data_IF_340185092305
#
_entry.id   IF_340185092305
#
_cell.length_a   1.000
_cell.length_b   1.000
_cell.length_c   1.000
_cell.angle_alpha   90.00
_cell.angle_beta   90.00
_cell.angle_gamma   90.00
#
_symmetry.space_group_name_H-M   'P 1'
#
loop_
_entity.id
_entity.type
_entity.pdbx_description
1 polymer ?
#
# COMPACT_ATOMS: atom_id res chain seq x y z
N UNK A 1 14.88 30.19 -9.24
CA UNK A 1 14.11 31.12 -8.57
C UNK A 1 12.45 30.75 -8.79
N UNK A 2 12.23 30.51 -7.09
CA UNK A 2 10.41 30.23 -6.91
C UNK A 2 9.81 31.79 -6.43
N UNK A 3 10.24 32.29 -6.10
CA UNK A 3 9.76 33.66 -5.64
C UNK A 3 8.93 34.23 -6.63
N UNK A 4 8.83 33.94 -7.84
CA UNK A 4 7.70 34.69 -9.04
C UNK A 4 6.68 33.77 -8.70
N UNK A 5 6.78 32.34 -8.50
CA UNK A 5 5.36 31.47 -8.22
C UNK A 5 4.48 32.36 -6.63
N UNK A 6 4.90 32.88 -6.05
CA UNK A 6 4.76 33.58 -4.62
C UNK A 6 3.62 34.99 -4.82
N UNK A 7 3.59 35.24 -6.24
CA UNK A 7 3.28 36.44 -6.77
C UNK A 7 2.28 36.20 -7.38
N UNK A 8 1.12 35.86 -7.17
CA UNK A 8 0.42 35.16 -8.89
C UNK A 8 -0.31 36.37 -9.80
N UNK A 9 -0.40 37.37 -9.43
CA UNK A 9 -0.31 38.79 -10.31
C UNK A 9 0.31 39.13 -11.27
N UNK A 10 1.62 38.55 -11.30
CA UNK A 10 2.73 38.65 -12.43
C UNK A 10 2.99 37.26 -13.43
N UNK A 11 1.94 36.47 -13.16
CA UNK A 11 2.10 34.78 -14.02
C UNK A 11 1.58 35.22 -14.71
N UNK A 12 1.87 34.07 -16.06
CA UNK A 12 0.85 34.34 -17.47
C UNK A 12 -0.09 33.77 -17.23
N UNK A 13 -1.59 33.83 -18.18
CA UNK A 13 -2.75 32.98 -18.03
C UNK A 13 -1.72 31.94 -18.50
N UNK A 14 -2.23 30.55 -17.66
CA UNK A 14 -2.10 29.91 -18.03
C UNK A 14 -2.82 28.62 -17.63
N UNK A 15 -3.81 27.37 -18.13
CA UNK A 15 -4.68 26.55 -17.17
C UNK A 15 -3.66 26.18 -15.67
N UNK A 16 -2.65 25.45 -15.78
CA UNK A 16 -1.46 25.31 -14.82
C UNK A 16 -1.02 25.76 -13.79
N UNK A 17 -1.79 27.77 -13.60
CA UNK A 17 -1.77 28.38 -13.21
C UNK A 17 -3.21 28.67 -12.32
N UNK A 18 -4.07 28.35 -12.51
CA UNK A 18 -5.38 28.35 -12.18
C UNK A 18 -5.76 27.58 -10.89
N UNK A 19 -6.13 28.21 -9.63
CA UNK A 19 -6.68 27.94 -8.50
C UNK A 19 -5.47 27.22 -7.57
N UNK A 20 -4.10 27.47 -7.90
CA UNK A 20 -2.87 26.89 -7.59
C UNK A 20 -2.49 26.08 -7.82
N UNK A 21 -3.38 25.09 -8.96
CA UNK A 21 -2.67 23.60 -9.28
C UNK A 21 -1.45 23.27 -9.22
N UNK A 22 -0.42 24.26 -9.88
CA UNK A 22 1.12 23.76 -10.19
C UNK A 22 1.88 23.61 -8.56
N UNK A 23 1.37 24.76 -7.98
CA UNK A 23 1.74 24.92 -6.79
C UNK A 23 1.89 23.67 -5.89
N UNK A 24 0.55 23.38 -5.40
CA UNK A 24 0.24 21.89 -5.14
C UNK A 24 0.46 20.78 -5.48
N UNK A 25 0.36 20.55 -6.92
CA UNK A 25 1.30 19.14 -7.95
C UNK A 25 2.38 19.10 -7.70
N UNK A 26 3.30 20.22 -7.52
CA UNK A 26 4.97 20.32 -7.15
C UNK A 26 5.61 19.94 -5.60
N UNK A 27 4.29 20.12 -4.93
CA UNK A 27 4.50 20.06 -3.04
C UNK A 27 3.96 18.68 -3.49
N UNK A 28 3.43 17.97 -3.75
CA UNK A 28 3.02 16.71 -3.66
C UNK A 28 4.08 15.59 -4.13
N UNK A 29 4.56 16.21 -5.11
CA UNK A 29 5.69 15.55 -6.41
C UNK A 29 6.50 15.44 -5.03
N UNK A 30 7.27 16.81 -4.73
CA UNK A 30 8.31 16.53 -4.40
C UNK A 30 8.15 15.62 -2.91
N UNK A 31 6.89 15.91 -2.28
CA UNK A 31 6.78 14.87 -0.93
C UNK A 31 7.11 13.27 -1.45
N UNK A 32 6.34 13.05 -2.91
CA UNK A 32 6.61 11.27 -3.26
C UNK A 32 8.39 11.34 -3.81
N UNK A 33 8.76 12.09 -4.13
CA UNK A 33 10.22 12.01 -4.20
C UNK A 33 10.89 12.14 -3.22
N UNK A 34 10.57 12.40 -2.18
CA UNK A 34 11.53 12.42 -0.99
C UNK A 34 11.45 10.84 -0.41
N UNK A 35 9.67 10.51 -0.64
CA UNK A 35 9.40 9.18 -0.11
C UNK A 35 10.37 8.03 -0.95
N UNK A 36 10.75 8.37 -2.20
CA UNK A 36 11.20 7.68 -2.99
C UNK A 36 12.99 7.50 -2.82
N UNK A 37 13.52 8.29 -2.60
CA UNK A 37 14.77 8.62 -1.79
C UNK A 37 14.41 7.66 -0.86
N UNK A 38 14.36 7.67 0.10
CA UNK A 38 14.30 6.72 1.49
C UNK A 38 14.23 5.42 1.16
N UNK A 39 13.73 5.09 0.17
CA UNK A 39 13.12 3.96 -0.38
C UNK A 39 14.88 3.27 -1.33
N UNK A 40 15.52 4.10 -2.09
CA UNK A 40 16.21 4.12 -2.20
C UNK A 40 17.98 4.10 -1.31
N UNK A 41 17.53 4.71 -0.30
CA UNK A 41 18.41 4.87 0.91
C UNK A 41 18.25 3.23 1.47
N UNK A 42 17.23 2.74 1.33
CA UNK A 42 16.94 1.28 2.46
C UNK A 42 17.17 0.38 1.29
N UNK A 43 16.94 0.79 0.25
CA UNK A 43 17.73 -0.22 -1.02
C UNK A 43 18.97 -0.67 -1.02
N UNK A 44 19.91 0.51 -0.54
CA UNK A 44 21.34 0.72 -0.53
C UNK A 44 21.81 -0.13 0.83
N UNK A 45 20.59 -0.08 1.27
CA UNK A 45 21.32 -0.59 2.83
C UNK A 45 21.21 -1.82 2.93
N UNK A 46 19.96 -2.35 2.19
CA UNK A 46 19.69 -3.87 1.82
C UNK A 46 20.55 -4.35 1.31
N UNK A 47 21.79 -3.92 0.66
CA UNK A 47 22.69 -4.44 -0.42
C UNK A 47 23.79 -4.73 0.79
N UNK A 48 24.02 -3.98 2.06
CA UNK A 48 25.27 -4.37 2.74
C UNK A 48 24.91 -5.41 3.53
N UNK A 49 26.31 -5.85 4.02
CA UNK A 49 25.76 -7.05 5.01
C UNK A 49 25.76 -6.47 6.42
N UNK A 50 25.36 -7.10 6.72
CA UNK A 50 24.78 -7.14 8.18
C UNK A 50 25.75 -8.15 9.37
N UNK A 51 26.25 -8.80 9.18
CA UNK A 51 27.56 -9.78 9.97
C UNK A 51 27.28 -9.82 11.33
N UNK A 52 27.28 -8.17 11.77
CA UNK A 52 27.58 -8.02 13.14
C UNK A 52 26.34 -7.83 13.79
N UNK A 53 24.71 -7.49 13.07
CA UNK A 53 23.62 -7.61 13.48
C UNK A 53 23.41 -9.12 14.33
N UNK A 54 22.94 -8.59 15.43
CA UNK A 54 22.51 -9.81 16.48
C UNK A 54 21.07 -9.46 16.64
N UNK A 55 19.79 -10.95 16.92
CA UNK A 55 18.47 -10.06 17.34
C UNK A 55 18.57 -11.09 18.62
N UNK A 56 18.21 -10.42 19.59
CA UNK A 56 18.20 -10.87 20.99
C UNK A 56 17.03 -11.69 21.72
N UNK A 57 15.81 -11.13 20.78
CA UNK A 57 14.14 -11.72 20.62
C UNK A 57 13.89 -12.08 19.57
N UNK A 58 14.17 -13.44 18.82
CA UNK A 58 13.95 -13.62 17.54
C UNK A 58 12.30 -13.34 17.35
N UNK A 59 11.73 -13.05 15.93
CA UNK A 59 10.55 -12.65 15.69
C UNK A 59 9.58 -14.38 15.88
N UNK A 60 8.55 -14.13 16.40
CA UNK A 60 7.60 -15.03 16.69
C UNK A 60 6.46 -15.64 15.39
N UNK A 61 6.48 -16.52 14.72
CA UNK A 61 5.25 -16.53 13.70
C UNK A 61 3.93 -17.27 14.86
N UNK A 62 2.93 -16.60 14.11
CA UNK A 62 1.60 -16.21 14.70
C UNK A 62 0.60 -16.67 13.38
N UNK A 63 -0.14 -17.56 13.83
CA UNK A 63 -1.43 -17.99 12.58
C UNK A 63 -2.49 -16.37 12.87
N UNK A 64 -2.75 -16.07 11.76
CA UNK A 64 -3.75 -15.12 11.50
C UNK A 64 -5.08 -15.11 12.56
N UNK A 65 -5.56 -14.27 13.00
CA UNK A 65 -6.93 -14.26 13.97
C UNK A 65 -7.71 -13.51 12.86
N UNK A 66 -9.21 -12.93 13.13
CA UNK A 66 -9.99 -11.79 12.53
C UNK A 66 -10.30 -11.64 13.92
N UNK A 67 -9.91 -10.29 13.54
CA UNK A 67 -10.24 -8.85 14.38
C UNK A 67 -10.73 -7.77 13.60
N UNK A 68 -11.72 -8.24 12.56
CA UNK A 68 -12.44 -7.70 11.58
C UNK A 68 -13.61 -6.87 12.42
N UNK A 69 -13.39 -5.52 11.60
CA UNK A 69 -15.00 -4.35 11.84
C UNK A 69 -16.00 -5.08 10.95
N UNK A 70 -17.12 -4.90 10.44
CA UNK A 70 -18.29 -4.81 9.65
C UNK A 70 -18.88 -3.64 9.47
N UNK A 71 -18.83 -3.45 7.81
CA UNK A 71 -19.40 -2.26 7.33
C UNK A 71 -20.35 -2.34 6.49
N UNK A 72 -21.69 -2.23 6.95
CA UNK A 72 -22.40 -2.57 6.41
C UNK A 72 -23.12 -2.33 4.94
N UNK A 73 -23.48 -2.64 4.34
CA UNK A 73 -24.51 -2.34 2.80
C UNK A 73 -24.74 -1.14 2.85
N UNK A 74 -24.03 0.07 1.60
CA UNK A 74 -25.20 1.19 1.26
C UNK A 74 -24.25 1.84 0.50
N UNK A 75 -24.51 2.99 0.41
CA UNK A 75 -24.18 4.23 -0.47
C UNK A 75 -22.91 5.22 0.37
N UNK A 76 -22.05 4.87 -0.21
CA UNK A 76 -20.49 5.89 0.41
C UNK A 76 -19.91 6.82 -0.57
N UNK A 77 -19.54 8.18 0.12
CA UNK A 77 -18.45 8.85 -0.83
C UNK A 77 -17.36 8.23 -0.71
N UNK A 78 -17.03 8.73 -1.60
CA UNK A 78 -15.01 7.99 -1.92
C UNK A 78 -14.54 9.68 -2.38
N UNK A 79 -13.42 9.60 -2.52
CA UNK A 79 -12.88 11.13 -3.32
C UNK A 79 -12.44 12.08 -2.66
N UNK A 80 -11.85 13.21 -3.22
CA UNK A 80 -11.58 14.12 -2.52
C UNK A 80 -12.64 15.50 -3.24
N UNK A 81 -12.96 16.26 -2.87
CA UNK A 81 -13.60 17.55 -3.34
C UNK A 81 -12.30 18.38 -3.79
N UNK A 82 -12.64 19.54 -4.58
CA UNK A 82 -11.49 20.66 -4.86
C UNK A 82 -10.59 20.95 -3.90
N UNK A 83 -9.54 21.34 -4.16
CA UNK A 83 -8.05 21.66 -2.76
C UNK A 83 -7.16 21.06 -3.73
N UNK A 84 -6.31 21.12 -2.51
CA UNK A 84 -4.65 20.60 -2.35
C UNK A 84 -4.80 19.04 -2.42
N UNK A 85 -5.36 18.46 -3.60
CA UNK A 85 -5.44 17.00 -3.85
C UNK A 85 -4.79 16.72 -5.16
N UNK A 86 -4.60 15.53 -5.75
CA UNK A 86 -4.01 15.15 -6.65
C UNK A 86 -5.67 14.74 -7.74
N UNK A 87 -5.00 14.61 -8.92
CA UNK A 87 -6.50 15.18 -10.23
C UNK A 87 -7.09 13.45 -9.99
N UNK A 88 -6.12 12.27 -9.91
CA UNK A 88 -6.45 10.88 -9.84
C UNK A 88 -7.51 11.10 -8.27
N UNK A 89 -7.92 11.80 -7.45
CA UNK A 89 -8.41 11.72 -6.01
C UNK A 89 -10.07 12.15 -6.10
N UNK A 90 -9.72 12.98 -7.67
CA UNK A 90 -11.08 14.26 -8.17
C UNK A 90 -12.04 12.93 -9.08
N UNK A 91 -12.78 13.38 -9.35
CA UNK A 91 -13.63 14.26 -8.37
C UNK A 91 -14.72 13.28 -7.99
N UNK A 92 -15.03 13.66 -6.73
CA UNK A 92 -15.92 12.98 -5.67
C UNK A 92 -17.26 12.00 -6.14
N UNK A 93 -17.09 10.51 -5.62
CA UNK A 93 -17.86 9.70 -6.11
C UNK A 93 -18.91 9.05 -5.08
N UNK A 94 -20.37 8.79 -5.33
CA UNK A 94 -21.08 7.98 -4.52
C UNK A 94 -21.02 6.61 -4.82
N UNK A 95 -20.44 5.74 -4.51
CA UNK A 95 -20.40 4.37 -4.42
C UNK A 95 -21.23 3.32 -4.17
N UNK A 96 -21.98 2.32 -4.37
CA UNK A 96 -22.68 1.51 -3.32
C UNK A 96 -21.76 0.03 -2.95
N UNK A 97 -21.30 -0.09 -1.93
CA UNK A 97 -20.78 -1.14 -1.87
C UNK A 97 -21.86 -2.42 -0.82
N UNK A 98 -21.54 -3.74 -1.17
CA UNK A 98 -22.41 -4.91 -0.04
C UNK A 98 -21.91 -4.65 0.87
N UNK A 99 -22.18 -5.22 2.02
CA UNK A 99 -21.85 -5.15 3.58
C UNK A 99 -20.77 -6.38 3.38
N UNK A 100 -19.52 -5.89 4.07
CA UNK A 100 -18.04 -6.88 4.27
C UNK A 100 -17.46 -6.39 5.67
N UNK A 101 -16.72 -7.63 6.07
CA UNK A 101 -15.55 -7.06 6.94
C UNK A 101 -14.00 -6.87 6.53
N UNK A 102 -13.33 -5.52 7.45
CA UNK A 102 -12.28 -5.32 7.03
C UNK A 102 -11.58 -5.81 8.14
N UNK A 103 -9.99 -6.31 8.60
CA UNK A 103 -9.07 -6.58 9.50
C UNK A 103 -8.98 -4.98 9.89
N UNK A 104 -9.37 -4.66 11.42
CA UNK A 104 -9.18 -3.80 11.72
C UNK A 104 -7.31 -3.28 11.68
N UNK A 105 -6.99 -3.91 12.00
CA UNK A 105 -4.70 -3.96 11.59
C UNK A 105 -4.47 -4.58 10.25
N UNK A 106 -3.25 -3.85 10.05
CA UNK A 106 -2.50 -4.44 8.57
C UNK A 106 -1.91 -6.10 9.18
N UNK A 107 -1.92 -6.53 8.25
CA UNK A 107 -1.02 -7.69 8.04
C UNK A 107 0.73 -7.57 8.99
N UNK A 108 0.42 -8.54 10.39
CA UNK A 108 1.68 -7.81 10.56
C UNK A 108 3.48 -8.75 10.35
N UNK A 109 4.23 -8.68 11.22
CA UNK A 109 5.70 -9.08 10.92
C UNK A 109 5.08 -10.73 11.17
N UNK A 110 4.32 -10.91 12.30
CA UNK A 110 4.70 -12.03 13.10
C UNK A 110 3.38 -12.89 12.15
N UNK A 111 2.34 -12.46 11.56
CA UNK A 111 1.36 -12.92 10.60
C UNK A 111 2.47 -13.57 9.05
N UNK A 112 2.98 -12.39 8.76
CA UNK A 112 3.79 -12.74 7.79
C UNK A 112 4.59 -14.02 7.79
N UNK A 113 6.00 -14.21 9.06
CA UNK A 113 6.66 -14.72 8.97
C UNK A 113 5.81 -16.29 9.21
N UNK A 114 4.83 -16.52 9.95
CA UNK A 114 3.92 -18.07 9.76
C UNK A 114 3.50 -18.05 8.26
N UNK A 115 3.37 -16.94 7.33
CA UNK A 115 2.46 -17.93 6.00
C UNK A 115 4.01 -18.15 5.39
N UNK A 116 5.44 -17.48 5.66
CA UNK A 116 6.67 -18.08 5.30
C UNK A 116 7.27 -19.36 6.15
N UNK A 117 6.83 -19.63 7.19
CA UNK A 117 6.89 -21.08 7.62
C UNK A 117 6.36 -22.15 7.11
N UNK A 118 5.16 -21.99 6.93
CA UNK A 118 4.09 -22.82 6.44
C UNK A 118 4.41 -23.01 4.40
N UNK A 119 5.43 -22.44 4.04
CA UNK A 119 6.05 -22.99 2.84
C UNK A 119 5.31 -21.55 2.30
N UNK A 120 5.23 -20.62 2.37
CA UNK A 120 4.34 -19.58 1.46
C UNK A 120 4.87 -19.07 -0.04
N UNK A 121 6.30 -18.98 0.00
CA UNK A 121 7.04 -18.76 -1.17
C UNK A 121 7.44 -20.41 -2.25
N UNK A 122 6.97 -21.80 -1.29
CA UNK A 122 7.03 -22.95 -1.93
C UNK A 122 5.56 -23.30 -2.72
N UNK A 123 4.65 -22.81 -2.30
CA UNK A 123 3.25 -23.67 -2.29
C UNK A 123 2.84 -22.47 -3.54
N UNK A 124 2.53 -23.36 -4.68
CA UNK A 124 1.70 -22.84 -5.91
C UNK A 124 0.55 -22.83 -5.60
N UNK A 125 0.01 -23.38 -4.59
CA UNK A 125 -1.60 -23.15 -4.60
C UNK A 125 -2.19 -21.80 -3.96
N UNK A 126 -1.25 -20.74 -3.39
CA UNK A 126 -1.65 -19.72 -2.88
C UNK A 126 -1.07 -18.42 -4.19
N UNK A 127 -0.65 -18.65 -5.06
CA UNK A 127 -0.49 -17.90 -6.09
C UNK A 127 -1.51 -18.17 -7.11
N UNK A 128 -1.40 -16.77 -7.66
CA UNK A 128 -2.11 -16.51 -8.84
C UNK A 128 -1.33 -16.87 -10.00
N UNK A 129 -1.75 -16.71 -11.72
CA UNK A 129 -0.93 -16.91 -12.93
C UNK A 129 0.06 -16.20 -12.48
N UNK A 130 -0.34 -14.57 -12.33
CA UNK A 130 0.64 -13.74 -12.96
C UNK A 130 1.60 -13.80 -11.59
N UNK A 131 1.27 -14.80 -9.86
CA UNK A 131 2.59 -14.33 -9.13
C UNK A 131 3.21 -15.57 -9.20
N UNK A 132 2.84 -16.69 -9.83
CA UNK A 132 3.60 -17.95 -10.38
C UNK A 132 4.70 -17.55 -11.04
N UNK A 133 4.52 -16.70 -11.94
CA UNK A 133 5.19 -16.32 -13.00
C UNK A 133 6.37 -15.37 -12.52
N UNK A 134 5.59 -14.44 -11.58
CA UNK A 134 6.98 -13.60 -10.86
C UNK A 134 7.52 -14.12 -10.09
N UNK A 135 6.89 -15.03 -9.22
CA UNK A 135 7.87 -16.06 -8.37
C UNK A 135 8.83 -16.79 -9.20
N UNK A 136 8.65 -17.61 -10.07
CA UNK A 136 9.60 -18.66 -10.63
C UNK A 136 10.60 -17.32 -11.34
N UNK A 137 10.26 -16.30 -11.85
CA UNK A 137 11.41 -15.76 -12.23
C UNK A 137 12.31 -15.02 -11.61
N UNK A 138 12.01 -14.36 -10.41
CA UNK A 138 12.74 -14.12 -9.04
C UNK A 138 13.16 -15.18 -8.07
N UNK A 139 12.60 -16.18 -7.87
CA UNK A 139 13.11 -17.08 -7.11
C UNK A 139 13.16 -16.30 -5.52
N UNK A 140 12.22 -15.12 -5.40
CA UNK A 140 11.94 -14.24 -3.92
C UNK A 140 11.74 -15.52 -2.57
N UNK A 141 12.11 -15.29 -1.75
CA UNK A 141 11.23 -16.18 -0.58
C UNK A 141 11.61 -15.18 0.75
N UNK A 142 11.37 -13.81 0.75
CA UNK A 142 11.05 -13.26 2.12
C UNK A 142 10.49 -11.32 1.52
N UNK A 143 9.94 -11.16 2.25
CA UNK A 143 9.73 -9.15 2.07
C UNK A 143 11.13 -8.96 1.58
N UNK A 144 11.01 -7.72 0.69
CA UNK A 144 12.38 -6.81 0.36
C UNK A 144 12.90 -6.14 1.59
N UNK A 145 12.43 -5.73 2.07
CA UNK A 145 13.20 -5.37 3.60
C UNK A 145 13.73 -6.44 4.61
N UNK A 146 13.37 -7.58 4.42
CA UNK A 146 13.93 -8.46 5.77
C UNK A 146 15.26 -9.38 5.27
N UNK A 147 15.71 -9.50 5.92
CA UNK A 147 17.21 -10.67 6.31
C UNK A 147 17.79 -11.48 7.03
N UNK A 148 17.87 -12.85 6.59
CA UNK A 148 18.23 -13.66 7.52
C UNK A 148 19.69 -13.36 8.28
N UNK A 149 19.80 -13.40 9.49
CA UNK A 149 20.98 -13.50 10.21
C UNK A 149 21.36 -14.69 9.80
N UNK A 150 23.20 -14.90 10.45
CA UNK A 150 24.03 -16.02 10.49
C UNK A 150 23.30 -17.03 11.70
N UNK A 151 22.51 -16.72 12.42
CA UNK A 151 21.72 -17.51 13.53
C UNK A 151 20.27 -18.16 13.21
N UNK A 152 20.60 -17.38 11.73
CA UNK A 152 18.98 -17.78 10.91
C UNK A 152 17.64 -17.37 11.68
N UNK A 153 17.45 -16.40 12.62
CA UNK A 153 16.58 -15.50 12.78
C UNK A 153 16.81 -14.08 11.52
N UNK A 154 15.65 -13.92 11.01
CA UNK A 154 14.96 -12.64 10.58
C UNK A 154 14.90 -11.00 11.22
N UNK A 155 15.63 -10.54 10.85
CA UNK A 155 15.49 -8.58 10.91
C UNK A 155 15.30 -8.24 10.30
N UNK A 156 15.00 -6.94 10.09
CA UNK A 156 14.58 -5.74 8.85
C UNK A 156 15.73 -5.18 8.21
N UNK A 157 15.62 -4.33 7.35
CA UNK A 157 16.62 -3.83 7.06
C UNK A 157 15.68 -2.22 6.33
N UNK A 158 16.00 -1.19 7.33
CA UNK A 158 15.71 0.21 7.36
C UNK A 158 16.28 1.51 7.16
N UNK A 159 16.06 2.49 6.78
CA UNK A 159 16.73 3.52 6.47
C UNK A 159 17.66 3.67 7.21
N UNK A 160 17.93 3.55 8.41
CA UNK A 160 19.09 3.91 9.26
C UNK A 160 19.94 2.33 9.66
N UNK A 161 19.48 1.20 8.54
CA UNK A 161 20.39 0.04 9.09
C UNK A 161 19.58 -1.17 9.05
N UNK A 162 20.19 -1.95 9.63
CA UNK A 162 19.42 -3.56 10.34
C UNK A 162 18.48 -2.89 11.66
N UNK A 163 17.67 -3.08 11.40
CA UNK A 163 16.47 -3.22 12.87
C UNK A 163 15.87 -4.40 13.18
N UNK A 164 15.67 -4.78 14.59
CA UNK A 164 14.88 -6.08 14.69
C UNK A 164 12.90 -5.56 14.76
N UNK A 165 12.53 -7.17 13.71
CA UNK A 165 11.54 -6.61 13.23
C UNK A 165 10.50 -7.14 14.74
N UNK A 166 9.89 -5.82 14.99
CA UNK A 166 8.80 -6.28 15.92
C UNK A 166 6.90 -6.82 15.38
N UNK A 167 6.54 -7.68 16.11
CA UNK A 167 5.62 -8.83 16.27
C UNK A 167 4.34 -8.43 15.59
N UNK A 168 4.11 -7.00 16.09
CA UNK A 168 2.96 -6.30 15.90
C UNK A 168 2.80 -5.28 14.91
N UNK A 169 3.69 -5.26 14.25
CA UNK A 169 4.45 -4.14 13.62
C UNK A 169 3.74 -4.58 12.00
N UNK A 170 3.27 -3.68 11.12
CA UNK A 170 3.04 -3.58 9.49
C UNK A 170 3.93 -4.85 9.00
N UNK A 171 3.87 -5.74 8.52
CA UNK A 171 5.07 -5.79 7.40
C UNK A 171 5.16 -5.18 6.18
N UNK A 172 6.40 -4.76 5.58
CA UNK A 172 6.61 -4.08 4.96
C UNK A 172 7.53 -4.51 3.61
N UNK A 173 7.68 -4.25 2.46
CA UNK A 173 8.22 -4.63 1.30
C UNK A 173 7.92 -5.80 0.49
N UNK A 174 6.56 -5.53 0.54
CA UNK A 174 5.81 -6.54 -0.30
C UNK A 174 5.14 -6.19 -1.80
N UNK A 175 4.99 -6.87 -2.40
CA UNK A 175 4.58 -6.69 -3.66
C UNK A 175 3.08 -6.59 -3.54
N UNK A 176 2.03 -6.73 -5.13
CA UNK A 176 0.83 -6.96 -4.84
C UNK A 176 0.48 -8.49 -5.22
N UNK A 177 1.91 -9.00 -5.99
CA UNK A 177 1.36 -10.84 -6.14
C UNK A 177 1.57 -11.45 -4.63
N UNK A 178 2.76 -11.32 -3.67
CA UNK A 178 3.00 -11.34 -2.63
C UNK A 178 1.79 -10.82 -1.71
N UNK A 179 0.83 -9.98 -1.77
CA UNK A 179 -0.59 -9.58 -0.68
C UNK A 179 -1.23 -10.50 -0.76
N UNK A 180 -1.54 -11.03 -2.06
CA UNK A 180 -2.87 -11.88 -2.82
C UNK A 180 -2.51 -13.13 -2.36
N UNK A 181 -0.80 -13.84 -2.64
CA UNK A 181 -0.97 -15.28 -1.86
C UNK A 181 -0.77 -15.18 -0.77
N UNK A 182 -0.30 -14.12 0.19
CA UNK A 182 -0.92 -14.04 1.89
C UNK A 182 -2.60 -14.45 1.96
N UNK A 183 -3.16 -13.62 1.63
CA UNK A 183 -4.40 -13.31 1.37
C UNK A 183 -5.15 -14.76 1.40
N UNK A 184 -4.47 -15.74 0.45
CA UNK A 184 -4.94 -16.82 -0.24
C UNK A 184 -4.93 -17.91 1.12
N UNK A 185 -3.67 -17.92 1.44
CA UNK A 185 -2.93 -18.62 2.54
C UNK A 185 -4.41 -18.22 3.97
N UNK A 186 -3.99 -16.93 4.46
CA UNK A 186 -4.83 -16.31 5.65
C UNK A 186 -6.20 -17.05 5.60
N UNK A 187 -6.78 -17.38 4.08
CA UNK A 187 -8.27 -17.90 3.78
C UNK A 187 -8.75 -19.34 4.40
N UNK A 188 -7.30 -19.79 4.25
CA UNK A 188 -6.90 -21.05 4.43
C UNK A 188 -6.73 -21.55 5.61
N UNK A 189 -5.65 -20.91 6.24
CA UNK A 189 -5.13 -21.45 7.70
C UNK A 189 -5.10 -20.41 8.78
N UNK A 190 -5.47 -19.39 8.42
CA UNK A 190 -6.06 -18.52 9.29
C UNK A 190 -7.86 -18.38 10.30
N UNK A 191 -7.60 -18.17 11.32
CA UNK A 191 -9.11 -18.42 12.59
C UNK A 191 -10.04 -17.60 12.15
N UNK A 192 -11.24 -17.88 10.69
CA UNK A 192 -12.40 -16.82 11.02
C UNK A 192 -12.09 -16.00 9.69
N UNK A 193 -11.00 -16.43 9.08
CA UNK A 193 -10.45 -15.46 7.37
C UNK A 193 -10.77 -15.98 6.21
N UNK A 194 -12.41 -16.89 6.47
CA UNK A 194 -12.35 -17.86 5.37
C UNK A 194 -13.31 -16.98 4.15
N UNK A 195 -12.30 -17.11 2.85
CA UNK A 195 -12.56 -16.29 1.89
C UNK A 195 -11.87 -14.74 2.15
N UNK A 196 -11.10 -14.73 2.91
CA UNK A 196 -9.67 -13.29 3.02
C UNK A 196 -9.41 -12.72 1.63
N UNK A 197 -9.19 -11.75 1.22
CA UNK A 197 -8.80 -11.14 0.11
C UNK A 197 -7.85 -9.74 0.18
N UNK A 198 -7.02 -9.05 -0.38
CA UNK A 198 -6.62 -7.76 -0.01
C UNK A 198 -7.99 -7.07 -0.21
N UNK A 199 -8.06 -5.88 0.67
CA UNK A 199 -8.95 -5.10 0.21
C UNK A 199 -8.80 -4.25 -1.30
N UNK A 200 -10.15 -3.62 -1.34
CA UNK A 200 -10.46 -2.63 -2.49
C UNK A 200 -10.20 -1.43 -1.82
N UNK A 201 -9.68 -0.51 -2.98
CA UNK A 201 -9.12 0.94 -2.54
C UNK A 201 -10.92 1.38 -1.77
N UNK A 202 -12.33 1.35 -2.29
CA UNK A 202 -13.02 1.62 -2.01
C UNK A 202 -13.50 1.26 -0.42
N UNK A 203 -13.60 -0.06 -0.10
CA UNK A 203 -13.49 -0.70 1.23
C UNK A 203 -12.39 -0.09 2.35
N UNK A 204 -10.96 0.24 1.71
CA UNK A 204 -10.39 0.76 2.59
C UNK A 204 -10.51 2.13 2.95
N UNK A 205 -10.85 3.04 1.88
CA UNK A 205 -11.08 4.60 1.80
C UNK A 205 -12.50 4.65 3.12
N UNK A 206 -13.81 4.16 3.09
CA UNK A 206 -14.37 3.74 3.55
C UNK A 206 -14.40 3.52 4.85
N UNK A 207 -13.75 2.73 5.15
CA UNK A 207 -13.11 1.91 7.02
C UNK A 207 -12.52 3.11 6.99
N UNK A 208 -11.70 3.63 7.15
CA UNK A 208 -10.56 4.69 7.32
C UNK A 208 -11.29 6.35 7.53
N UNK A 209 -12.55 6.33 6.45
CA UNK A 209 -13.01 7.63 7.01
C UNK A 209 -14.15 7.60 8.15
N UNK A 210 -14.42 6.51 7.98
CA UNK A 210 -15.12 5.58 9.87
C UNK A 210 -14.54 5.43 10.58
N UNK A 211 -13.19 5.59 11.38
CA UNK A 211 -12.64 5.48 11.92
C UNK A 211 -12.71 3.98 12.19
N UNK A 212 -12.68 2.74 11.50
CA UNK A 212 -12.87 1.35 11.65
C UNK A 212 -11.50 0.58 11.78
N UNK A 213 -10.48 1.11 10.94
CA UNK A 213 -9.44 0.75 11.04
C UNK A 213 -8.04 1.45 11.72
N UNK A 214 -7.24 0.52 11.73
CA UNK A 214 -5.71 1.35 12.65
C UNK A 214 -4.71 1.13 12.31
N UNK A 215 -3.84 1.77 12.16
CA UNK A 215 -2.39 2.07 11.99
C UNK A 215 -2.31 2.01 10.43
N UNK A 216 -2.97 2.63 9.95
CA UNK A 216 -3.15 3.12 8.32
C UNK A 216 -1.77 4.60 9.03
N UNK A 217 -1.16 4.76 7.98
CA UNK A 217 -0.09 5.64 8.29
C UNK A 217 1.03 5.40 8.21
N UNK A 218 1.51 3.72 9.07
CA UNK A 218 2.59 2.69 9.19
C UNK A 218 3.64 2.29 7.63
N UNK A 219 2.75 1.68 7.10
CA UNK A 219 2.81 0.94 5.57
C UNK A 219 2.01 1.46 4.79
N UNK A 220 2.31 1.69 3.28
CA UNK A 220 1.37 1.53 2.60
C UNK A 220 0.69 -0.04 2.66
N UNK A 221 -0.60 0.22 1.49
CA UNK A 221 -1.21 -1.00 1.78
C UNK A 221 -1.88 -1.26 0.10
N UNK A 222 -1.50 -2.18 -0.34
CA UNK A 222 -2.04 -3.05 -1.50
C UNK A 222 -3.09 -3.12 -1.66
N UNK A 223 -3.86 -3.04 -2.58
CA UNK A 223 -5.09 -2.95 -3.10
C UNK A 223 -5.43 -3.83 -3.95
N UNK A 224 -6.40 -4.46 -4.34
CA UNK A 224 -6.85 -5.68 -4.93
C UNK A 224 -7.25 -5.32 -6.38
N UNK A 225 -7.71 -4.43 -6.57
CA UNK A 225 -7.58 -3.25 -7.71
C UNK A 225 -6.30 -2.95 -8.62
N UNK A 226 -6.48 -2.80 -9.46
CA UNK A 226 -6.22 -2.08 -10.48
C UNK A 226 -6.15 -0.69 -10.71
N UNK A 227 -5.86 0.24 -10.83
CA UNK A 227 -5.69 1.86 -11.23
C UNK A 227 -6.65 2.18 -12.46
N UNK A 228 -7.72 2.33 -11.99
CA UNK A 228 -8.83 3.34 -12.79
C UNK A 228 -8.97 4.38 -12.82
N UNK A 229 -9.10 5.29 -13.81
CA UNK A 229 -9.78 6.85 -13.32
C UNK A 229 -11.44 6.76 -12.34
N UNK A 230 -11.82 7.62 -11.88
CA UNK A 230 -12.96 8.09 -11.49
C UNK A 230 -13.73 8.20 -12.54
N UNK A 231 -15.25 7.81 -12.73
CA UNK A 231 -15.98 8.77 -13.33
C UNK A 231 -15.26 9.92 -13.74
N UNK A 232 -15.88 11.13 -14.87
CA UNK A 232 -15.69 12.15 -14.64
C UNK A 232 -14.58 12.46 -14.70
N UNK A 233 -13.30 11.76 -14.31
CA UNK A 233 -11.80 12.63 -14.20
C UNK A 233 -11.67 13.12 -15.32
N UNK A 234 -11.39 15.04 -15.03
CA UNK A 234 -10.49 15.66 -15.27
C UNK A 234 -8.84 15.45 -16.03
N UNK A 235 -8.91 15.19 -16.67
CA UNK A 235 -6.89 14.72 -16.93
C UNK A 235 -6.19 15.94 -16.89
N UNK A 236 -5.16 16.56 -16.34
CA UNK A 236 -4.41 17.55 -16.33
C UNK A 236 -4.14 18.35 -17.64
N UNK A 237 -3.38 19.33 -17.91
CA UNK A 237 -3.92 19.94 -19.33
C UNK A 237 -2.46 19.27 -19.84
N UNK A 238 -1.26 18.66 -19.06
CA UNK A 238 -0.15 17.44 -19.53
C UNK A 238 -0.51 16.56 -18.88
N UNK A 239 -0.91 15.27 -19.83
CA UNK A 239 -0.61 13.74 -19.18
C UNK A 239 0.33 13.11 -18.83
N UNK A 240 1.33 13.74 -18.73
CA UNK A 240 2.99 13.79 -17.78
C UNK A 240 2.91 13.62 -16.55
N UNK A 241 2.26 14.74 -16.26
CA UNK A 241 1.92 15.44 -14.70
C UNK A 241 0.80 14.08 -14.00
N UNK A 242 0.07 13.41 -14.39
CA UNK A 242 -0.54 12.09 -13.61
C UNK A 242 0.47 11.44 -13.05
N UNK A 243 0.48 11.16 -11.93
CA UNK A 243 1.36 9.92 -11.07
C UNK A 243 1.24 8.73 -11.81
N UNK A 244 -0.48 8.40 -12.00
CA UNK A 244 -0.80 6.93 -12.01
C UNK A 244 -1.19 6.80 -13.60
N UNK A 245 -1.10 5.45 -14.06
CA UNK A 245 -1.61 5.01 -15.55
C UNK A 245 -2.20 3.79 -15.54
N UNK A 246 -3.56 3.79 -16.08
CA UNK A 246 -4.25 3.14 -16.77
C UNK A 246 -3.75 2.00 -17.43
N UNK A 247 -2.91 2.25 -18.42
CA UNK A 247 -2.44 1.30 -19.29
C UNK A 247 -1.15 0.70 -19.48
N UNK A 248 -0.63 1.13 -17.97
CA UNK A 248 0.85 0.40 -17.07
C UNK A 248 0.17 -1.31 -16.29
N UNK A 249 -1.31 -0.84 -16.21
CA UNK A 249 -1.75 -1.78 -15.27
C UNK A 249 -1.47 -1.93 -13.95
N UNK A 250 -0.74 -0.43 -13.49
CA UNK A 250 -0.37 -0.44 -12.33
C UNK A 250 -1.50 -0.67 -11.09
N UNK A 251 -1.15 -1.11 -9.95
CA UNK A 251 -2.27 -1.50 -8.89
C UNK A 251 -2.32 -0.33 -8.23
N UNK A 252 -3.03 -0.02 -7.10
CA UNK A 252 -3.17 1.13 -6.34
C UNK A 252 -3.14 0.96 -4.57
N UNK A 253 -2.51 1.79 -3.81
CA UNK A 253 -2.12 1.64 -2.59
C UNK A 253 -2.84 2.63 -1.89
N UNK A 254 -3.01 2.77 -0.64
CA UNK A 254 -3.81 2.98 0.37
C UNK A 254 -2.90 3.32 1.40
N UNK A 255 -3.32 4.52 2.48
CA UNK A 255 -2.85 4.70 3.83
C UNK A 255 -1.76 5.62 4.03
N UNK A 256 -0.96 5.61 3.46
CA UNK A 256 0.43 6.32 3.56
C UNK A 256 1.68 5.07 4.56
N UNK A 257 2.38 5.76 4.14
CA UNK A 257 3.84 4.76 5.62
C UNK A 257 4.20 5.82 6.63
N UNK A 258 5.20 6.02 7.27
CA UNK A 258 6.39 6.23 8.58
C UNK A 258 6.43 7.49 7.27
N UNK A 259 7.39 7.72 6.60
CA UNK A 259 8.09 8.23 5.72
C UNK A 259 6.96 9.48 4.46
N UNK A 260 5.88 8.66 4.90
CA UNK A 260 5.05 9.85 3.83
C UNK A 260 4.64 11.20 4.59
N UNK A 261 4.95 12.15 3.65
CA UNK A 261 4.98 13.94 4.50
C UNK A 261 3.66 13.74 4.72
N UNK A 262 3.38 14.47 5.77
CA UNK A 262 1.62 14.71 6.23
C UNK A 262 0.60 15.23 5.02
N UNK A 263 1.20 16.44 4.31
CA UNK A 263 0.55 16.84 3.08
C UNK A 263 -0.31 15.34 2.08
N UNK A 264 -0.09 14.46 2.10
CA UNK A 264 -0.45 13.44 1.62
C UNK A 264 -1.05 11.81 2.58
N UNK A 265 -1.17 12.22 3.72
CA UNK A 265 -1.40 10.96 4.69
C UNK A 265 -3.31 11.04 4.43
N UNK A 266 -3.77 11.48 3.36
CA UNK A 266 -5.22 11.71 3.61
C UNK A 266 -6.08 10.15 3.03
N UNK A 267 -6.78 10.21 3.45
CA UNK A 267 -8.10 8.83 3.12
C UNK A 267 -8.42 9.15 1.86
N UNK A 268 -8.21 10.09 0.92
CA UNK A 268 -8.22 9.85 -0.52
C UNK A 268 -7.15 9.63 -1.12
N UNK A 269 -6.52 9.91 -0.31
CA UNK A 269 -4.75 9.65 -1.25
C UNK A 269 -4.76 8.15 -2.07
N UNK A 270 -4.36 8.05 -3.32
CA UNK A 270 -3.84 7.03 -4.23
C UNK A 270 -2.69 7.46 -4.73
N UNK A 271 -1.82 6.24 -3.85
CA UNK A 271 -0.66 5.89 -4.53
C UNK A 271 -0.58 4.79 -5.11
N UNK A 272 0.07 5.15 -7.27
CA UNK A 272 -0.17 3.77 -8.18
C UNK A 272 1.28 3.27 -7.91
N UNK A 273 1.41 1.88 -8.47
CA UNK A 273 2.67 1.40 -8.42
C UNK A 273 2.05 0.14 -9.16
N UNK A 274 3.28 -0.48 -10.03
CA UNK A 274 3.67 -1.88 -11.10
C UNK A 274 3.33 -2.66 -9.67
N UNK A 275 2.87 -3.79 -10.28
CA UNK A 275 2.44 -4.89 -9.17
C UNK A 275 3.61 -5.54 -8.49
N UNK A 276 4.64 -5.23 -9.48
CA UNK A 276 6.14 -6.26 -9.05
C UNK A 276 6.60 -5.47 -8.15
N UNK A 277 6.38 -4.02 -8.14
CA UNK A 277 7.13 -3.09 -7.05
C UNK A 277 7.53 -3.78 -5.61
N UNK A 278 8.54 -4.53 -5.39
CA UNK A 278 9.10 -4.38 -3.83
C UNK A 278 9.26 -3.41 -2.78
N UNK A 279 10.36 -2.63 -3.77
CA UNK A 279 10.59 -1.64 -2.91
C UNK A 279 9.81 -0.65 -2.14
N UNK A 280 8.80 -0.31 -1.84
CA UNK A 280 7.83 0.33 -1.80
C UNK A 280 8.25 -0.31 0.12
N UNK A 281 8.12 0.78 0.86
CA UNK A 281 7.06 0.61 2.62
C UNK A 281 5.90 0.07 2.19
N UNK A 282 5.65 -0.88 1.19
CA UNK A 282 4.18 -1.27 1.73
C UNK A 282 3.60 -2.81 2.09
N UNK A 283 2.88 -3.13 2.36
CA UNK A 283 1.91 -4.40 2.99
C UNK A 283 0.66 -4.67 2.82
N UNK A 284 -0.22 -5.00 3.14
CA UNK A 284 -1.42 -5.45 3.19
C UNK A 284 -2.37 -4.78 3.98
N UNK A 285 -3.86 -5.34 4.00
CA UNK A 285 -4.59 -5.40 4.78
C UNK A 285 -5.93 -6.44 4.37
N UNK A 286 -6.61 -7.37 5.34
CA UNK A 286 -7.65 -8.19 4.49
C UNK A 286 -9.12 -8.24 4.69
N UNK A 287 -9.79 -7.97 3.69
CA UNK A 287 -11.23 -8.06 3.28
C UNK A 287 -12.09 -9.12 3.28
N UNK A 288 -13.12 -9.60 4.02
CA UNK A 288 -14.01 -10.93 4.19
C UNK A 288 -15.22 -10.36 3.08
N UNK A 289 -15.17 -10.62 1.96
CA UNK A 289 -16.37 -10.47 1.76
C UNK A 289 -17.78 -11.56 1.87
N UNK A 290 -18.95 -11.02 1.73
CA UNK A 290 -20.01 -11.96 1.96
C UNK A 290 -20.22 -13.07 1.15
N UNK A 291 -19.40 -13.91 0.35
CA UNK A 291 -19.71 -15.02 -0.85
C UNK A 291 -19.65 -14.25 -1.88
N UNK A 292 -19.67 -12.95 -2.53
CA UNK A 292 -19.19 -12.61 -3.88
C UNK A 292 -18.23 -11.41 -3.61
N UNK A 293 -17.68 -10.85 -4.53
CA UNK A 293 -17.09 -9.31 -4.50
C UNK A 293 -18.22 -8.59 -4.12
N UNK A 294 -17.55 -7.31 -3.67
CA UNK A 294 -18.36 -6.36 -3.11
C UNK A 294 -18.25 -5.44 -4.16
N UNK A 295 -17.74 -5.91 -5.59
CA UNK A 295 -17.87 -4.37 -6.76
C UNK A 295 -18.54 -5.63 -8.13
N UNK A 296 -19.31 -7.14 -8.04
CA UNK A 296 -19.51 -7.75 -9.09
C UNK A 296 -21.31 -6.91 -9.38
#
# INVERSE_FOLDING_TARGET
DLTWLANPGQLPAHPLLEGSWLIWHLAQRHALIYERLLAVVTARSAMLEHGEFQVDHPLQARIPQDDSRRIEQGHYRIGAREGAVMGNEQPVQIVELHAFRISRRPVSNAEYLAFMQDGGYAESAWWDDAGRQWQTSTQTGCPWHWRQGTAGHWYGVGINGPMVLQADEPVSGLNAYETRAYAAWAADRGTGLAGAVPQHEYQWEIAARMGEIERHGVSWEWCANAFQHYPDYQAPPDAALDPCSVDRGDCVLRGACLHTQPSLRRSTFRLCASPEQRSLFAGTRLVMPPGKAAWE
#
